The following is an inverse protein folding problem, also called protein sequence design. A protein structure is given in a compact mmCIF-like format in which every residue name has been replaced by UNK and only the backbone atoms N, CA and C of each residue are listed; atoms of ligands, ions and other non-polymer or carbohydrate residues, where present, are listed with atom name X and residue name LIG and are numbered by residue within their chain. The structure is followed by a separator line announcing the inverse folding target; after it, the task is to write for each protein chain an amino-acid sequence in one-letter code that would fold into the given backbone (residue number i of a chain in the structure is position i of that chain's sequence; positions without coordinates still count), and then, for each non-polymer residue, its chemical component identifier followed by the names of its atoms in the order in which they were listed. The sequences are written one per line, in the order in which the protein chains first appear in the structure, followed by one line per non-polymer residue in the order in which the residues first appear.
data_IF_925931305654
#
_entry.id   IF_925931305654
#
_cell.length_a   1.000
_cell.length_b   1.000
_cell.length_c   1.000
_cell.angle_alpha   90.00
_cell.angle_beta   90.00
_cell.angle_gamma   90.00
#
_symmetry.space_group_name_H-M   'P 1'
#
loop_
_entity.id
_entity.type
_entity.pdbx_description
1 polymer ?
#
# COMPACT_ATOMS: atom_id res chain seq x y z
N UNK A 1 3.66 2.03 -17.64
CA UNK A 1 3.94 3.13 -16.72
C UNK A 1 2.77 2.84 -15.35
N UNK A 2 3.89 3.05 -14.03
CA UNK A 2 3.25 2.65 -12.99
C UNK A 2 1.57 3.87 -12.38
N UNK A 3 1.13 3.65 -12.19
CA UNK A 3 -0.06 4.70 -11.94
C UNK A 3 -0.64 4.33 -10.28
N UNK A 4 -0.80 3.27 -9.87
CA UNK A 4 -0.96 3.19 -8.78
C UNK A 4 -0.09 2.02 -7.84
N UNK A 5 -0.47 2.99 -6.05
CA UNK A 5 0.19 1.84 -5.28
C UNK A 5 -0.34 0.96 -4.32
N UNK A 6 -0.71 0.08 -4.27
CA UNK A 6 -1.88 -0.61 -3.47
C UNK A 6 -1.62 -0.55 -1.77
N UNK A 7 -2.17 -0.51 -0.94
CA UNK A 7 -1.78 -0.64 0.61
C UNK A 7 -1.73 -1.82 1.12
N UNK A 8 -1.17 -2.11 2.47
CA UNK A 8 -0.78 -3.79 2.42
C UNK A 8 -2.34 -4.21 2.90
N UNK A 9 -3.52 -3.85 2.82
CA UNK A 9 -5.17 -4.29 3.17
C UNK A 9 -5.56 -4.85 1.82
N UNK A 10 -5.37 -4.24 1.04
CA UNK A 10 -5.85 -3.68 -0.24
C UNK A 10 -5.01 -5.64 -1.14
N UNK A 11 -3.79 -5.73 -0.51
CA UNK A 11 -2.46 -6.41 -1.41
C UNK A 11 -3.20 -7.70 -0.40
N UNK A 12 -3.76 -7.84 0.63
CA UNK A 12 -4.17 -8.86 1.66
C UNK A 12 -5.68 -9.24 1.09
N UNK A 13 -6.34 -8.46 0.56
CA UNK A 13 -7.59 -8.67 -0.27
C UNK A 13 -7.28 -9.48 -1.31
N UNK A 14 -6.49 -8.79 -2.23
CA UNK A 14 -5.99 -9.34 -3.21
C UNK A 14 -5.96 -11.21 -3.61
N UNK A 15 -4.97 -11.39 -2.49
CA UNK A 15 -4.03 -12.52 -2.21
C UNK A 15 -5.10 -13.69 -1.69
N UNK A 16 -6.84 -12.73 -0.71
CA UNK A 16 -7.03 -14.04 -0.52
C UNK A 16 -8.40 -13.98 -1.37
N UNK A 17 -8.51 -13.50 -2.59
CA UNK A 17 -9.25 -13.28 -3.76
C UNK A 17 -11.07 -13.00 -3.53
N UNK A 18 -10.57 -11.89 -2.30
CA UNK A 18 -11.73 -11.51 -2.00
C UNK A 18 -11.46 -10.03 -1.98
N UNK A 19 -12.84 -9.05 -2.14
CA UNK A 19 -13.76 -9.57 -3.19
C UNK A 19 -13.86 -9.57 -4.03
N UNK A 20 -14.11 -10.40 -5.14
CA UNK A 20 -14.12 -11.07 -6.66
C UNK A 20 -13.64 -9.74 -7.82
N UNK A 21 -14.52 -8.59 -7.86
CA UNK A 21 -14.17 -7.45 -8.38
C UNK A 21 -13.09 -6.83 -7.75
N UNK A 22 -12.09 -6.19 -6.83
CA UNK A 22 -11.41 -6.07 -6.73
C UNK A 22 -10.14 -6.97 -7.34
N UNK A 23 -10.05 -8.50 -7.41
CA UNK A 23 -9.07 -9.04 -8.33
C UNK A 23 -9.31 -8.96 -9.58
N UNK A 24 -10.18 -8.92 -10.40
CA UNK A 24 -9.99 -8.39 -11.79
C UNK A 24 -9.81 -7.12 -12.25
N UNK A 25 -10.17 -5.91 -11.40
CA UNK A 25 -9.50 -4.77 -11.37
C UNK A 25 -7.72 -5.18 -10.92
N UNK A 26 -7.43 -5.56 -10.23
CA UNK A 26 -5.86 -5.87 -10.30
C UNK A 26 -5.63 -6.33 -11.65
N UNK A 27 -6.00 -7.64 -12.22
CA UNK A 27 -5.50 -8.34 -12.64
C UNK A 27 -5.74 -7.39 -14.29
N UNK A 28 -6.56 -6.82 -14.54
CA UNK A 28 -6.70 -5.91 -15.39
C UNK A 28 -5.29 -4.67 -15.88
N UNK A 29 -5.58 -4.13 -14.50
CA UNK A 29 -4.49 -2.64 -14.28
C UNK A 29 -2.89 -3.63 -13.94
N UNK A 30 -2.23 -4.66 -13.72
CA UNK A 30 -1.39 -5.19 -13.47
C UNK A 30 0.02 -4.78 -13.63
N UNK A 31 0.01 -4.36 -14.98
CA UNK A 31 1.09 -3.85 -15.57
C UNK A 31 1.43 -2.06 -14.84
N UNK A 32 -0.03 -1.49 -14.03
CA UNK A 32 0.45 -0.34 -13.81
C UNK A 32 0.74 0.20 -12.38
N UNK A 33 0.42 -1.30 -11.30
CA UNK A 33 0.67 -1.34 -9.91
C UNK A 33 1.74 -1.90 -9.18
N UNK A 34 1.80 -0.92 -8.33
CA UNK A 34 3.01 -1.57 -7.44
C UNK A 34 2.82 -1.54 -5.44
N UNK A 35 4.02 -1.78 -5.16
CA UNK A 35 3.67 -1.65 -3.49
C UNK A 35 4.84 -1.35 -3.39
N UNK A 36 4.98 -0.52 -1.89
CA UNK A 36 5.90 -0.06 -1.35
C UNK A 36 6.62 -0.97 -0.64
N UNK A 37 8.17 -1.11 -0.27
CA UNK A 37 9.15 -2.11 0.37
C UNK A 37 8.18 -1.67 1.63
N UNK A 38 7.80 -1.29 2.30
CA UNK A 38 7.43 -1.04 3.40
C UNK A 38 5.88 -2.27 3.58
N UNK A 39 4.96 -1.90 2.43
CA UNK A 39 4.32 -3.13 2.39
C UNK A 39 4.47 -4.33 2.72
N UNK A 40 5.62 -4.87 1.89
CA UNK A 40 6.12 -6.17 1.65
C UNK A 40 6.81 -5.90 2.76
N UNK A 41 7.64 -5.73 3.88
CA UNK A 41 7.76 -5.76 5.33
C UNK A 41 6.33 -6.43 6.49
N UNK A 42 5.24 -5.71 5.80
CA UNK A 42 4.12 -5.85 6.54
C UNK A 42 3.54 -7.34 6.35
N UNK A 43 3.88 -7.48 5.04
CA UNK A 43 3.07 -9.22 4.31
C UNK A 43 4.06 -9.98 4.96
N UNK A 44 5.71 -9.89 4.91
CA UNK A 44 6.53 -10.52 5.62
C UNK A 44 6.09 -10.75 7.01
N UNK A 45 5.93 -9.92 7.85
CA UNK A 45 5.74 -9.98 8.83
C UNK A 45 4.23 -10.90 9.24
N UNK A 46 3.45 -10.55 8.98
CA UNK A 46 1.83 -11.12 8.63
C UNK A 46 2.50 -12.70 8.50
N UNK A 47 3.16 -13.04 7.45
CA UNK A 47 3.55 -14.63 7.48
C UNK A 47 4.39 -15.33 8.13
N UNK A 48 5.71 -14.76 8.41
CA UNK A 48 6.06 -15.11 9.58
C UNK A 48 6.07 -15.69 11.06
N UNK A 49 4.44 -14.39 11.33
CA UNK A 49 3.96 -15.01 12.61
C UNK A 49 3.21 -16.03 12.86
N UNK A 50 2.51 -16.10 11.22
CA UNK A 50 1.46 -17.14 11.19
C UNK A 50 1.28 -18.66 11.29
N UNK A 51 0.58 -19.25 11.59
CA UNK A 51 0.62 -20.81 11.75
C UNK A 51 0.92 -21.73 10.99
N UNK A 52 0.99 -21.10 9.54
CA UNK A 52 1.18 -21.46 8.00
C UNK A 52 2.17 -20.83 7.28
N UNK A 53 3.27 -20.55 7.96
CA UNK A 53 4.74 -19.83 8.28
C UNK A 53 4.75 -20.46 6.75
N UNK A 54 5.15 -21.85 6.18
CA UNK A 54 6.11 -21.70 4.75
C UNK A 54 4.97 -21.47 3.65
N UNK A 55 3.99 -22.18 3.78
CA UNK A 55 2.56 -21.54 2.76
C UNK A 55 2.42 -19.99 2.17
N UNK A 56 2.22 -19.40 3.62
CA UNK A 56 2.11 -17.78 3.86
C UNK A 56 3.05 -16.87 3.06
N UNK A 57 4.19 -17.25 3.63
CA UNK A 57 5.67 -16.98 2.91
C UNK A 57 5.70 -17.34 1.19
N UNK A 58 5.43 -18.13 0.73
CA UNK A 58 5.40 -19.04 -0.91
C UNK A 58 3.87 -18.05 -1.34
N UNK A 59 2.71 -17.82 -0.65
CA UNK A 59 1.66 -16.89 -1.19
C UNK A 59 2.50 -15.44 -1.39
N UNK A 60 3.12 -14.89 -0.49
CA UNK A 60 3.35 -13.64 -0.68
C UNK A 60 4.52 -13.36 -1.81
N UNK A 61 5.60 -14.32 -1.89
CA UNK A 61 6.48 -14.65 -2.92
C UNK A 61 5.59 -14.54 -4.32
N UNK A 62 4.87 -15.28 -4.65
CA UNK A 62 3.61 -15.32 -5.77
C UNK A 62 3.55 -13.80 -6.04
N UNK A 63 2.41 -13.51 -4.95
CA UNK A 63 2.07 -12.40 -5.21
C UNK A 63 3.04 -11.22 -5.83
N UNK A 64 3.60 -11.05 -4.89
CA UNK A 64 5.15 -9.65 -5.28
C UNK A 64 5.64 -9.97 -6.66
N UNK A 65 6.04 -11.38 -7.28
CA UNK A 65 6.38 -11.03 -8.69
C UNK A 65 5.46 -11.00 -9.85
N UNK A 66 4.17 -10.51 -9.65
CA UNK A 66 3.25 -9.96 -10.48
C UNK A 66 3.00 -8.71 -10.18
N UNK A 67 3.59 -7.68 -9.41
CA UNK A 67 3.79 -6.27 -9.41
C UNK A 67 5.00 -5.71 -9.05
N UNK A 68 5.12 -4.29 -9.42
CA UNK A 68 6.48 -3.85 -8.92
C UNK A 68 6.62 -3.42 -7.40
N UNK A 69 7.53 -3.58 -6.99
CA UNK A 69 7.91 -3.22 -5.63
C UNK A 69 8.69 -2.23 -5.82
N UNK A 70 8.60 -1.03 -5.28
CA UNK A 70 9.62 0.26 -5.16
C UNK A 70 10.07 0.42 -3.74
N UNK A 71 11.43 0.99 -3.48
CA UNK A 71 11.90 0.85 -2.38
C UNK A 71 11.51 1.86 -1.58
N UNK A 72 10.92 2.28 0.00
CA UNK A 72 11.28 3.29 0.41
C UNK A 72 12.68 4.28 0.60
N UNK A 73 12.64 4.82 -0.29
CA UNK A 73 14.11 5.47 -0.19
C UNK A 73 13.99 7.26 0.17
N UNK A 74 15.22 7.70 -0.13
CA UNK A 74 14.95 8.79 0.86
C UNK A 74 14.39 10.15 0.55
N UNK A 75 13.71 10.01 -0.89
CA UNK A 75 12.64 11.22 -1.00
C UNK A 75 11.08 10.69 -0.51
N UNK A 76 10.66 9.33 -0.50
CA UNK A 76 9.82 8.81 -0.07
C UNK A 76 9.63 9.24 2.06
N UNK A 77 10.98 8.81 2.59
CA UNK A 77 11.49 9.35 3.47
C UNK A 77 11.16 10.73 3.72
N UNK A 78 11.68 11.91 2.97
CA UNK A 78 10.97 12.95 3.36
C UNK A 78 9.66 13.56 3.47
N UNK A 79 8.93 13.06 1.99
CA UNK A 79 7.45 12.91 2.27
C UNK A 79 7.07 12.36 3.55
N UNK A 80 7.04 11.39 3.39
CA UNK A 80 6.66 10.88 5.04
C UNK A 80 7.00 12.03 6.30
N UNK A 81 8.06 12.24 6.21
CA UNK A 81 8.51 13.29 7.28
C UNK A 81 7.39 14.61 7.39
N UNK A 82 7.21 15.12 5.85
CA UNK A 82 6.55 16.30 6.06
C UNK A 82 5.00 16.00 6.64
N UNK A 83 4.81 15.05 5.57
CA UNK A 83 3.24 14.55 5.90
C UNK A 83 2.53 14.13 7.41
N UNK A 84 3.69 13.69 7.95
CA UNK A 84 3.21 13.51 9.62
C UNK A 84 3.37 14.61 10.23
N UNK A 85 4.50 15.63 9.96
CA UNK A 85 4.32 17.01 10.84
C UNK A 85 2.83 17.74 10.25
N UNK A 86 2.39 17.87 9.18
CA UNK A 86 1.04 18.42 8.70
C UNK A 86 0.03 17.96 9.55
N UNK A 87 0.12 16.50 9.34
CA UNK A 87 -1.45 15.98 10.20
C UNK A 87 -1.13 16.26 11.71
N UNK A 88 0.08 16.34 12.56
CA UNK A 88 0.37 16.24 13.47
C UNK A 88 -0.27 17.58 13.97
N UNK A 89 -0.10 18.81 13.52
CA UNK A 89 -0.11 19.80 13.52
C UNK A 89 -1.75 20.67 13.28
N UNK A 90 -2.09 19.87 12.24
CA UNK A 90 -3.65 19.89 11.78
C UNK A 90 -4.84 18.67 13.10
N UNK A 91 -3.66 17.78 13.87
CA UNK A 91 -4.28 17.49 15.29
C UNK A 91 -5.26 16.30 14.53
N UNK A 92 -4.93 15.84 13.09
CA UNK A 92 -5.61 14.58 12.77
C UNK A 92 -4.81 13.54 11.95
N UNK A 93 -3.74 13.20 13.33
CA UNK A 93 -2.95 12.04 12.98
C UNK A 93 -3.33 10.47 12.50
N UNK A 94 -2.39 10.08 11.59
CA UNK A 94 -2.99 8.85 10.88
C UNK A 94 -2.31 7.48 11.21
N UNK A 95 -2.37 6.48 11.04
CA UNK A 95 -1.45 5.12 11.24
C UNK A 95 0.24 5.53 10.99
N UNK A 96 0.95 4.91 11.37
CA UNK A 96 2.55 5.32 11.09
C UNK A 96 2.87 4.83 9.60
N UNK A 97 2.15 3.71 9.32
CA UNK A 97 2.25 2.55 8.07
C UNK A 97 1.50 3.38 7.29
N UNK A 98 0.12 3.92 7.07
CA UNK A 98 -0.24 4.59 6.01
C UNK A 98 -0.10 5.90 5.84
N UNK A 99 0.74 6.70 6.60
CA UNK A 99 1.68 7.78 6.49
C UNK A 99 2.97 7.60 5.77
N UNK A 100 3.54 6.59 5.98
CA UNK A 100 4.48 5.85 5.06
C UNK A 100 4.38 5.66 3.78
N UNK A 101 3.25 4.85 3.27
CA UNK A 101 2.31 5.07 2.11
C UNK A 101 2.04 5.63 1.29
N UNK A 102 1.64 6.91 2.07
CA UNK A 102 0.89 7.97 1.58
C UNK A 102 1.81 8.59 0.99
N UNK A 103 3.02 9.26 2.12
CA UNK A 103 4.06 9.47 1.48
C UNK A 103 4.79 9.35 -0.22
N UNK A 104 5.19 7.85 0.77
CA UNK A 104 5.97 6.88 -0.54
C UNK A 104 5.46 7.26 -2.13
N UNK A 105 3.40 6.77 -2.13
CA UNK A 105 3.10 7.23 -3.35
C UNK A 105 2.86 9.12 -3.79
N UNK A 106 3.08 9.87 -2.49
CA UNK A 106 2.89 11.68 -2.52
C UNK A 106 4.52 11.39 -3.56
N UNK A 107 5.63 10.83 -3.50
CA UNK A 107 6.93 11.27 -3.59
C UNK A 107 7.18 10.77 -4.97
N UNK A 108 6.00 9.09 -5.38
CA UNK A 108 6.14 9.22 -6.92
C UNK A 108 5.25 9.60 -7.45
N UNK A 109 4.06 10.13 -7.27
CA UNK A 109 3.38 10.73 -8.21
C UNK A 109 1.91 9.52 -8.41
N UNK A 110 1.59 8.67 -7.49
CA UNK A 110 1.07 7.35 -7.90
C UNK A 110 -0.10 7.84 -6.84
N UNK A 111 -1.31 6.95 -7.15
CA UNK A 111 -2.76 7.06 -6.66
C UNK A 111 -2.66 5.69 -5.64
N UNK A 112 -2.63 5.95 -4.40
CA UNK A 112 -3.01 5.10 -3.41
C UNK A 112 -4.13 4.21 -3.52
N UNK A 113 -4.34 2.88 -3.54
CA UNK A 113 -5.58 2.13 -3.46
C UNK A 113 -5.41 2.09 -2.28
N UNK A 114 -6.72 1.89 -1.55
CA UNK A 114 -7.21 2.06 -0.23
C UNK A 114 -8.83 1.75 -0.26
N UNK A 115 -9.03 0.68 0.90
CA UNK A 115 -10.48 0.93 1.35
C UNK A 115 -10.47 1.50 2.85
N UNK A 116 -9.40 2.16 3.69
CA UNK A 116 -9.34 3.13 4.21
C UNK A 116 -9.14 4.50 4.22
N UNK A 117 -10.30 5.01 3.26
CA UNK A 117 -10.14 6.27 2.83
C UNK A 117 -10.34 7.73 3.50
N UNK A 118 -10.97 7.11 4.95
CA UNK A 118 -10.95 8.19 6.13
C UNK A 118 -9.55 8.40 6.56
N UNK A 119 -8.50 7.85 6.53
CA UNK A 119 -6.92 8.46 6.33
C UNK A 119 -6.40 8.74 5.62
N UNK A 120 -6.50 8.23 4.08
CA UNK A 120 -6.19 9.00 2.87
C UNK A 120 -6.39 10.27 2.61
N UNK A 121 -7.44 10.16 3.14
CA UNK A 121 -8.33 11.39 2.48
C UNK A 121 -7.82 12.83 3.30
N UNK A 122 -7.19 12.43 4.65
CA UNK A 122 -6.84 14.00 5.48
C UNK A 122 -5.27 13.98 5.34
N UNK A 123 -4.56 13.22 3.93
CA UNK A 123 -3.49 13.55 3.53
C UNK A 123 -3.40 14.44 2.57
N UNK A 124 -2.54 15.50 3.07
CA UNK A 124 -2.01 16.84 1.78
C UNK A 124 -1.25 15.68 0.87
N UNK A 125 -2.02 16.58 -0.45
CA UNK A 125 -1.41 15.93 -2.03
C UNK A 125 -1.35 14.86 -1.90
N UNK A 126 -2.18 13.47 -1.07
CA UNK A 126 -1.88 11.90 -1.27
C UNK A 126 -3.50 12.11 -2.17
N UNK A 127 -3.16 11.55 -3.28
CA UNK A 127 -4.37 10.68 -3.59
C UNK A 127 -4.84 9.44 -3.93
N UNK A 128 -5.94 9.30 -3.45
CA UNK A 128 -6.47 7.67 -2.91
C UNK A 128 -8.11 7.20 -3.73
N UNK A 129 -7.94 6.00 -3.71
CA UNK A 129 -9.05 5.06 -4.63
C UNK A 129 -9.43 4.21 -4.10
N UNK A 130 -10.89 3.88 -3.84
CA UNK A 130 -10.92 2.56 -3.58
C UNK A 130 -11.56 1.56 -3.82
N UNK A 131 -11.21 1.01 -4.41
CA UNK A 131 -11.82 -0.41 -5.39
C UNK A 131 -12.04 -1.21 -4.51
N UNK A 132 -12.66 -1.21 -3.50
CA UNK A 132 -13.32 -2.82 -2.55
C UNK A 132 -14.84 -2.80 -2.52
N UNK A 133 -15.51 -1.28 -2.87
CA UNK A 133 -16.51 -0.82 -2.27
C UNK A 133 -17.64 -2.24 -2.83
#
# INVERSE_FOLDING_TARGET
MLAYMLDTNICIYVMKKYPPDLREKFNALAEQLCMSSVTLGELHYGAEKSGRRVENLTAVEHFTARLEVLPFDARAAAHYGQLRAELERAGTPCGPHDMQIGGHARSEGLIVVTNNMREFARMPGVRAENWSS
#
